data_IF_127822983879
#
_entry.id   IF_127822983879
#
_cell.length_a   1.000
_cell.length_b   1.000
_cell.length_c   1.000
_cell.angle_alpha   90.00
_cell.angle_beta   90.00
_cell.angle_gamma   90.00
#
_symmetry.space_group_name_H-M   'P 1'
#
loop_
_entity.id
_entity.type
_entity.pdbx_description
1 polymer ?
#
# COMPACT_ATOMS: atom_id res chain seq x y z
N UNK A 1 -5.01 18.69 -0.99
CA UNK A 1 -3.89 18.35 -1.54
C UNK A 1 -3.72 16.80 -1.22
N UNK A 2 -3.93 15.82 -2.42
CA UNK A 2 -3.79 14.41 -2.05
C UNK A 2 -3.10 13.95 -0.94
N UNK A 3 -3.45 12.73 0.24
CA UNK A 3 -2.67 12.52 0.93
C UNK A 3 -1.74 11.16 0.23
N UNK A 4 -0.53 11.07 0.59
CA UNK A 4 0.03 9.72 -0.06
C UNK A 4 0.56 8.92 1.26
N UNK A 5 -0.21 7.86 0.85
CA UNK A 5 0.14 6.50 2.40
C UNK A 5 0.69 5.56 1.66
N UNK A 6 2.33 5.47 2.17
CA UNK A 6 3.00 4.06 2.00
C UNK A 6 2.16 2.65 2.72
N UNK A 7 1.94 1.74 1.71
CA UNK A 7 1.81 0.38 2.51
C UNK A 7 3.11 -0.60 2.79
N UNK A 8 3.50 -0.78 4.05
CA UNK A 8 4.90 -1.12 3.60
C UNK A 8 5.12 -2.45 5.03
N UNK A 9 5.76 -3.63 4.49
CA UNK A 9 6.48 -4.57 5.78
C UNK A 9 7.17 -5.24 4.72
N UNK A 10 8.64 -5.60 5.44
CA UNK A 10 9.81 -6.43 5.48
C UNK A 10 9.13 -7.59 5.15
N UNK A 11 7.75 -7.98 6.29
CA UNK A 11 7.96 -9.40 6.09
C UNK A 11 7.11 -9.66 4.66
N UNK A 12 6.83 -10.54 3.66
CA UNK A 12 6.35 -11.28 2.80
C UNK A 12 4.93 -11.92 2.89
N UNK A 13 4.04 -11.77 2.45
CA UNK A 13 2.17 -12.57 3.27
C UNK A 13 2.19 -11.75 4.22
N UNK A 14 1.79 -10.36 4.48
CA UNK A 14 1.37 -9.99 5.76
C UNK A 14 0.23 -9.38 5.08
N UNK A 15 -0.66 -9.64 3.74
CA UNK A 15 -1.51 -9.29 2.91
C UNK A 15 -1.56 -7.25 2.80
N UNK A 16 -0.03 -6.65 2.29
CA UNK A 16 -0.15 -5.58 1.92
C UNK A 16 -0.66 -5.52 0.91
N UNK A 17 -0.67 -6.05 -0.71
CA UNK A 17 -0.91 -5.64 -1.89
C UNK A 17 -2.60 -5.99 -1.76
N UNK A 18 -3.24 -7.02 -0.73
CA UNK A 18 -4.62 -7.22 0.01
C UNK A 18 -5.44 -6.19 0.12
N UNK A 19 -4.23 -5.62 1.42
CA UNK A 19 -5.09 -4.35 2.15
C UNK A 19 -4.65 -3.04 1.20
N UNK A 20 -3.81 -3.27 0.64
CA UNK A 20 -3.67 -2.22 -0.71
C UNK A 20 -4.76 -1.60 -1.83
N UNK A 21 -5.29 -2.70 -2.65
CA UNK A 21 -6.46 -3.04 -3.41
C UNK A 21 -8.13 -2.61 -2.80
N UNK A 22 -8.33 -3.39 -1.85
CA UNK A 22 -9.26 -3.13 -0.76
C UNK A 22 -9.37 -2.00 -0.03
N UNK A 23 -9.03 -1.01 0.23
CA UNK A 23 -9.09 -0.43 1.03
C UNK A 23 -9.28 0.70 -0.11
N UNK A 24 -8.20 0.94 -1.04
CA UNK A 24 -8.15 1.74 -2.51
C UNK A 24 -9.66 1.51 -2.87
N UNK A 25 -10.16 0.36 -2.89
CA UNK A 25 -11.74 0.41 -3.45
C UNK A 25 -12.68 0.67 -2.58
N UNK A 26 -12.80 0.58 -0.82
CA UNK A 26 -13.55 0.97 -0.17
C UNK A 26 -13.31 2.52 -0.09
N UNK A 27 -12.11 3.26 -0.29
CA UNK A 27 -11.88 4.57 -0.58
C UNK A 27 -12.92 5.18 -1.53
N UNK A 28 -12.85 4.66 -2.68
CA UNK A 28 -13.59 5.19 -3.86
C UNK A 28 -15.07 4.69 -3.67
N UNK A 29 -15.59 3.84 -3.15
CA UNK A 29 -16.60 3.33 -2.76
C UNK A 29 -16.99 4.17 -1.48
N UNK A 30 -16.72 4.83 -0.72
CA UNK A 30 -16.84 6.30 -0.19
C UNK A 30 -16.31 7.48 -0.61
N UNK A 31 -17.18 7.56 -2.38
CA UNK A 31 -16.45 8.87 -2.92
C UNK A 31 -15.41 9.44 -3.20
N UNK A 32 -14.33 9.11 -2.48
CA UNK A 32 -13.20 9.36 -2.71
C UNK A 32 -12.22 9.25 -3.89
N UNK A 33 -11.63 10.25 -4.65
CA UNK A 33 -10.53 9.94 -5.67
C UNK A 33 -9.20 9.54 -5.18
N UNK A 34 -9.07 8.29 -5.52
CA UNK A 34 -7.85 7.31 -5.16
C UNK A 34 -7.05 6.56 -6.25
N UNK A 35 -6.10 7.09 -5.94
CA UNK A 35 -4.20 6.38 -6.80
C UNK A 35 -4.53 5.30 -6.34
N UNK A 36 -3.92 4.25 -7.02
CA UNK A 36 -3.26 3.29 -6.90
C UNK A 36 -1.69 3.11 -7.60
N UNK A 37 -0.64 2.98 -6.67
CA UNK A 37 0.98 2.93 -7.50
C UNK A 37 1.13 1.99 -6.72
N UNK A 38 1.27 0.87 -7.47
CA UNK A 38 1.95 -0.54 -7.71
C UNK A 38 3.86 -0.42 -7.86
N UNK A 39 4.25 -0.47 -6.79
CA UNK A 39 5.74 -0.55 -6.55
C UNK A 39 6.52 -1.90 -6.27
N UNK A 40 5.84 -2.91 -6.74
CA UNK A 40 6.39 -3.86 -6.10
C UNK A 40 6.17 -4.54 -7.82
N UNK A 41 7.79 -5.08 -8.53
CA UNK A 41 7.88 -5.63 -9.80
C UNK A 41 7.27 -6.97 -9.83
N UNK A 42 6.29 -7.96 -9.08
CA UNK A 42 5.28 -8.95 -9.17
C UNK A 42 3.92 -8.34 -9.76
N UNK A 43 3.90 -6.80 -9.75
CA UNK A 43 2.56 -6.75 -10.24
C UNK A 43 1.16 -7.12 -9.58
N UNK A 44 1.20 -7.48 -8.03
CA UNK A 44 0.42 -7.95 -7.71
C UNK A 44 -1.10 -6.89 -7.79
N UNK A 45 -0.30 -6.02 -7.21
CA UNK A 45 -1.52 -4.64 -7.21
C UNK A 45 -2.38 -4.60 -8.63
N UNK A 46 -1.78 -4.44 -9.73
CA UNK A 46 -2.14 -3.97 -10.73
C UNK A 46 -3.34 -5.21 -11.34
N UNK A 47 -2.82 -6.40 -10.83
CA UNK A 47 -3.58 -7.97 -11.50
C UNK A 47 -4.69 -7.65 -10.91
N UNK A 48 -4.67 -7.57 -9.20
CA UNK A 48 -6.16 -7.81 -8.47
C UNK A 48 -6.67 -6.52 -8.68
N UNK A 49 -6.87 -5.50 -9.24
CA UNK A 49 -7.35 -4.17 -9.86
C UNK A 49 -7.76 -4.52 -11.39
N UNK A 50 -7.72 -5.93 -12.00
CA UNK A 50 -8.24 -5.93 -13.15
C UNK A 50 -6.99 -5.63 -14.27
N UNK A 51 -5.82 -4.84 -14.32
CA UNK A 51 -5.12 -4.72 -15.22
C UNK A 51 -4.80 -5.69 -15.87
N UNK A 52 -4.65 -5.89 -17.36
CA UNK A 52 -3.67 -6.56 -17.99
C UNK A 52 -2.42 -6.44 -18.30
N UNK A 53 -1.27 -6.77 -17.63
CA UNK A 53 -0.11 -6.34 -17.84
C UNK A 53 0.74 -6.52 -18.94
N UNK A 54 0.09 -7.40 -19.49
CA UNK A 54 0.86 -7.56 -21.05
C UNK A 54 0.53 -6.47 -22.07
N UNK A 55 -0.97 -6.15 -21.98
CA UNK A 55 -0.79 -4.75 -22.44
C UNK A 55 -1.07 -3.39 -21.85
N UNK A 56 0.05 -3.29 -21.08
CA UNK A 56 0.46 -2.17 -20.36
C UNK A 56 1.49 -1.36 -20.95
N UNK A 57 1.41 -0.23 -21.68
CA UNK A 57 2.48 0.15 -22.63
C UNK A 57 3.65 1.04 -21.74
N UNK A 58 2.59 1.80 -20.45
CA UNK A 58 3.07 2.89 -19.71
C UNK A 58 3.45 2.47 -18.58
N UNK A 59 4.06 2.15 -17.26
CA UNK A 59 4.51 1.64 -16.36
C UNK A 59 4.94 2.31 -15.37
N UNK A 60 5.04 2.31 -13.90
CA UNK A 60 5.63 3.22 -12.74
C UNK A 60 7.20 3.41 -13.30
N UNK A 61 7.71 1.89 -14.18
CA UNK A 61 9.59 2.02 -14.60
C UNK A 61 9.62 2.72 -15.25
N UNK A 62 8.61 3.22 -16.38
CA UNK A 62 9.02 3.88 -17.19
C UNK A 62 9.22 5.67 -16.57
N UNK A 63 8.11 6.31 -15.91
CA UNK A 63 8.48 6.91 -15.04
C UNK A 63 9.59 7.31 -14.04
N UNK A 64 9.88 6.17 -13.40
CA UNK A 64 11.07 6.17 -12.50
C UNK A 64 12.34 6.15 -13.58
N UNK A 65 12.12 6.10 -14.71
CA UNK A 65 13.68 6.25 -15.66
C UNK A 65 13.48 7.17 -15.96
N UNK A 66 12.54 8.17 -16.03
CA UNK A 66 12.49 9.49 -16.73
C UNK A 66 12.12 9.33 -18.23
N UNK A 67 11.36 8.37 -18.46
CA UNK A 67 11.42 7.75 -19.90
C UNK A 67 9.38 8.39 -20.63
N UNK A 68 8.47 8.17 -19.40
CA UNK A 68 7.75 9.03 -19.85
C UNK A 68 6.41 9.92 -18.51
N UNK A 69 5.93 10.80 -19.01
CA UNK A 69 5.44 11.60 -17.95
C UNK A 69 4.25 10.69 -16.78
N UNK A 70 4.16 10.97 -16.03
CA UNK A 70 3.15 10.38 -14.65
C UNK A 70 1.69 10.45 -15.31
N UNK A 71 1.18 10.85 -15.97
CA UNK A 71 -0.11 11.03 -16.49
C UNK A 71 -0.35 9.47 -17.80
N UNK A 72 0.60 9.45 -18.55
CA UNK A 72 0.84 8.02 -19.39
C UNK A 72 1.12 6.91 -18.93
N UNK A 73 1.21 6.74 -17.40
CA UNK A 73 1.26 5.39 -16.58
C UNK A 73 -0.18 5.68 -15.28
N UNK A 74 -1.03 6.23 -16.10
CA UNK A 74 -2.44 6.52 -15.39
C UNK A 74 -3.16 5.49 -15.81
N UNK A 75 -3.71 4.47 -15.34
CA UNK A 75 -4.91 3.69 -15.93
C UNK A 75 -6.15 3.87 -15.37
N UNK A 76 -7.14 3.93 -15.76
CA UNK A 76 -8.76 3.97 -15.12
C UNK A 76 -8.84 2.27 -14.62
N UNK A 77 -9.72 1.91 -14.03
CA UNK A 77 -9.66 1.02 -13.39
C UNK A 77 -11.41 0.75 -13.56
N UNK A 78 -12.16 -0.41 -13.79
CA UNK A 78 -13.52 -0.51 -14.05
C UNK A 78 -14.26 -0.14 -12.54
N UNK A 79 -13.69 0.23 -11.76
CA UNK A 79 -14.62 0.85 -10.53
C UNK A 79 -14.12 2.85 -10.20
N UNK A 80 -15.45 2.74 -10.35
CA UNK A 80 -15.41 4.85 -10.14
C UNK A 80 -14.81 5.38 -9.30
N UNK A 81 -14.05 6.31 -9.56
CA UNK A 81 -12.77 6.78 -8.48
C UNK A 81 -11.99 6.30 -8.08
N UNK A 82 -10.80 5.43 -8.95
CA UNK A 82 -10.21 4.25 -8.62
C UNK A 82 -9.25 4.46 -9.95
N UNK A 83 -7.93 4.84 -9.87
CA UNK A 83 -7.23 4.66 -10.71
C UNK A 83 -5.78 3.93 -10.58
N UNK A 84 -5.00 3.56 -11.32
CA UNK A 84 -3.56 2.83 -10.79
C UNK A 84 -2.96 2.89 -11.87
N UNK A 85 -1.77 3.57 -11.28
CA UNK A 85 -0.57 3.70 -12.36
C UNK A 85 0.57 1.84 -11.78
N UNK A 86 0.20 1.02 -12.96
CA UNK A 86 0.51 -0.54 -12.90
C UNK A 86 2.53 -0.68 -12.84
N UNK A 87 2.74 -1.79 -12.77
CA UNK A 87 4.41 -2.06 -12.44
C UNK A 87 4.38 -3.25 -13.75
N UNK A 88 5.64 -3.44 -13.57
CA UNK A 88 6.28 -4.21 -14.67
C UNK A 88 7.36 -4.97 -13.70
N UNK A 89 7.59 -6.04 -14.96
CA UNK A 89 8.37 -6.88 -13.85
C UNK A 89 10.40 -6.01 -14.55
N UNK A 90 10.09 -5.28 -15.25
CA UNK A 90 10.88 -4.33 -15.44
C UNK A 90 11.65 -3.28 -14.54
N UNK A 91 10.66 -3.08 -13.33
CA UNK A 91 10.69 -2.38 -12.03
C UNK A 91 12.19 -2.94 -11.38
N UNK A 92 12.37 -4.20 -11.93
CA UNK A 92 13.52 -4.55 -11.17
C UNK A 92 14.73 -4.18 -11.43
N UNK A 93 14.88 -3.69 -12.72
CA UNK A 93 15.75 -2.63 -13.39
C UNK A 93 15.79 -1.39 -13.06
N UNK A 94 15.21 -0.93 -13.11
CA UNK A 94 15.09 0.19 -11.95
C UNK A 94 15.30 0.73 -10.86
N UNK A 95 16.02 0.18 -9.85
CA UNK A 95 16.73 -0.33 -8.92
C UNK A 95 18.25 0.17 -9.18
N UNK A 96 18.85 -0.28 -10.51
CA UNK A 96 20.06 -0.60 -10.91
C UNK A 96 19.89 0.76 -11.45
N UNK A 97 19.42 1.06 -12.33
CA UNK A 97 19.46 2.50 -13.34
C UNK A 97 19.63 3.52 -12.69
N UNK A 98 18.51 3.84 -11.53
CA UNK A 98 18.19 4.80 -10.24
C UNK A 98 19.69 5.58 -9.41
N UNK A 99 20.53 4.30 -9.56
CA UNK A 99 21.54 4.19 -8.56
C UNK A 99 22.76 5.60 -8.64
N UNK A 100 22.89 5.71 -10.25
CA UNK A 100 23.65 6.78 -11.02
C UNK A 100 22.32 7.98 -11.01
N UNK A 101 20.98 8.15 -10.38
CA UNK A 101 20.52 9.27 -11.07
C UNK A 101 21.09 10.87 -9.84
N UNK A 102 20.97 11.71 -9.90
CA UNK A 102 20.47 12.90 -8.96
C UNK A 102 19.50 12.58 -8.09
N UNK A 103 19.45 12.73 -6.75
CA UNK A 103 18.50 12.84 -6.19
C UNK A 103 17.32 11.44 -5.88
N UNK A 104 18.13 10.46 -6.07
CA UNK A 104 17.57 8.84 -6.45
C UNK A 104 16.77 8.63 -5.48
N UNK A 105 16.63 9.23 -4.46
CA UNK A 105 15.97 8.71 -3.63
C UNK A 105 14.22 9.55 -3.32
N UNK A 106 14.19 10.66 -4.07
CA UNK A 106 13.07 11.55 -4.59
C UNK A 106 12.28 11.17 -5.62
N UNK A 107 12.79 9.90 -6.18
CA UNK A 107 11.89 10.29 -8.16
C UNK A 107 10.63 9.98 -7.74
N UNK A 108 10.16 8.81 -6.47
CA UNK A 108 8.91 8.66 -6.73
C UNK A 108 7.95 9.86 -6.37
N UNK A 109 7.97 10.95 -5.68
CA UNK A 109 7.77 12.01 -5.16
C UNK A 109 7.53 12.87 -5.97
N UNK A 110 9.11 13.32 -6.92
CA UNK A 110 8.88 14.28 -8.13
C UNK A 110 7.92 13.63 -9.06
N UNK A 111 7.70 12.04 -9.53
CA UNK A 111 6.80 11.92 -10.18
C UNK A 111 5.01 11.76 -9.77
N UNK A 112 5.13 11.67 -8.42
CA UNK A 112 3.67 11.74 -7.83
C UNK A 112 3.42 13.32 -7.62
N UNK A 113 4.34 14.05 -7.68
CA UNK A 113 4.08 16.17 -7.27
C UNK A 113 3.00 16.64 -8.53
N UNK A 114 2.98 16.57 -9.62
CA UNK A 114 2.31 16.88 -10.61
C UNK A 114 0.93 16.58 -10.58
N UNK A 115 0.54 15.14 -10.48
CA UNK A 115 -1.03 14.50 -10.53
C UNK A 115 -1.07 14.42 -9.02
N UNK A 116 -0.70 14.82 -7.82
CA UNK A 116 -1.00 14.54 -6.66
C UNK A 116 -2.18 15.21 -6.28
N UNK A 117 -2.87 16.33 -6.20
CA UNK A 117 -3.61 17.40 -6.51
C UNK A 117 -5.41 16.81 -6.81
N UNK A 118 -5.15 16.01 -7.99
CA UNK A 118 -6.18 15.12 -8.73
C UNK A 118 -7.00 14.46 -7.80
N UNK A 119 -6.27 13.81 -6.88
CA UNK A 119 -6.36 12.89 -5.57
C UNK A 119 -6.80 12.95 -4.24
N UNK A 120 -7.33 12.53 -3.64
CA UNK A 120 -8.17 12.72 -2.02
C UNK A 120 -6.66 11.85 -1.37
N UNK A 121 -6.83 10.33 -2.20
CA UNK A 121 -6.03 9.78 -1.86
C UNK A 121 -5.08 8.55 -2.73
N UNK A 122 -3.65 9.11 -2.48
CA UNK A 122 -2.75 8.19 -3.52
C UNK A 122 -1.59 7.00 -1.84
N UNK A 123 -2.29 5.82 -2.50
CA UNK A 123 -2.11 4.19 -2.04
C UNK A 123 -0.79 3.59 -2.81
N UNK A 124 1.06 3.51 -2.11
CA UNK A 124 1.80 2.93 -2.40
C UNK A 124 1.42 1.66 -1.84
N UNK A 125 1.62 0.56 -2.89
CA UNK A 125 1.96 -0.77 -2.31
C UNK A 125 3.31 -1.36 -2.72
N UNK A 126 4.35 -1.71 -1.11
CA UNK A 126 5.56 -1.65 -1.54
C UNK A 126 5.97 -3.05 -1.54
N UNK A 127 7.03 -3.32 -2.23
CA UNK A 127 7.70 -4.70 -2.55
C UNK A 127 7.90 -5.14 -0.37
N UNK A 128 8.09 -6.66 -0.31
CA UNK A 128 8.56 -6.68 0.82
C UNK A 128 10.11 -6.52 0.73
N UNK A 129 10.79 -6.00 -0.27
CA UNK A 129 12.79 -5.64 -0.21
C UNK A 129 11.90 -4.38 0.61
N UNK A 130 13.40 -4.14 1.31
CA UNK A 130 13.79 -2.62 1.64
C UNK A 130 15.04 -1.55 0.97
N UNK A 131 14.52 -2.01 -0.25
CA UNK A 131 15.44 -1.77 -1.16
C UNK A 131 15.07 -0.57 -1.97
N UNK A 132 15.67 0.68 -2.84
CA UNK A 132 16.00 2.01 -3.46
C UNK A 132 14.03 2.09 -3.66
N UNK A 133 12.99 1.11 -4.16
CA UNK A 133 12.17 1.91 -4.62
C UNK A 133 11.38 2.18 -2.83
N UNK A 134 11.45 1.01 -2.60
CA UNK A 134 10.84 1.27 -1.03
C UNK A 134 11.43 2.90 -0.30
N UNK A 135 12.10 2.85 -0.43
CA UNK A 135 12.87 4.48 0.50
C UNK A 135 12.09 5.10 -0.32
N UNK A 136 12.26 5.19 -1.32
CA UNK A 136 11.49 6.32 -2.40
C UNK A 136 10.48 6.48 -2.31
N UNK A 137 9.39 5.31 -1.88
CA UNK A 137 7.68 5.44 -2.02
C UNK A 137 7.63 5.78 -0.20
N UNK A 138 8.66 5.69 0.92
CA UNK A 138 8.41 6.06 2.29
C UNK A 138 9.02 7.52 1.95
N UNK A 139 9.79 8.10 1.26
CA UNK A 139 10.38 9.95 0.92
C UNK A 139 9.00 10.63 0.20
N UNK A 140 8.20 9.66 -0.50
CA UNK A 140 6.94 10.48 -1.27
C UNK A 140 5.61 10.15 -0.46
N UNK A 141 5.69 9.49 0.57
CA UNK A 141 4.52 9.12 1.29
C UNK A 141 4.30 10.68 2.41
N UNK A 142 3.00 11.34 2.80
CA UNK A 142 2.95 11.68 4.07
C UNK A 142 2.50 10.50 5.45
N UNK A 143 2.25 9.16 5.08
CA UNK A 143 2.18 8.65 6.19
C UNK A 143 2.40 7.05 5.93
N UNK A 144 2.40 6.20 6.72
CA UNK A 144 2.82 4.35 6.30
C UNK A 144 1.88 4.17 7.38
N UNK A 145 0.93 2.93 6.61
CA UNK A 145 0.57 1.80 7.47
C UNK A 145 1.15 0.76 7.09
N UNK A 146 1.48 0.12 8.25
CA UNK A 146 2.17 -1.12 8.36
C UNK A 146 1.14 -2.66 8.79
N UNK A 147 1.13 -3.41 7.65
CA UNK A 147 0.38 -4.48 7.95
C UNK A 147 0.72 -5.50 8.75
N UNK A 148 0.62 -5.94 9.92
CA UNK A 148 0.85 -6.91 10.72
C UNK A 148 0.30 -8.40 10.91
N UNK A 149 0.39 -9.45 10.42
CA UNK A 149 -0.15 -10.59 10.58
C UNK A 149 0.21 -11.30 11.56
N UNK A 150 -0.62 -11.56 12.74
CA UNK A 150 -1.47 -12.19 13.57
C UNK A 150 -0.25 -13.31 13.41
N UNK A 151 0.82 -13.62 13.85
CA UNK A 151 1.29 -14.51 13.65
C UNK A 151 2.62 -14.56 14.55
N UNK A 152 3.84 -15.36 15.08
CA UNK A 152 4.94 -15.70 15.88
C UNK A 152 5.61 -14.27 15.64
N UNK A 153 6.40 -14.16 14.35
CA UNK A 153 7.62 -13.36 14.09
C UNK A 153 6.90 -12.00 13.25
N UNK A 154 5.85 -11.50 14.25
CA UNK A 154 5.55 -10.28 13.33
C UNK A 154 6.23 -9.28 13.90
N UNK A 155 6.87 -9.41 15.52
CA UNK A 155 7.05 -7.92 16.15
C UNK A 155 8.79 -7.99 15.28
N UNK A 156 9.46 -9.23 14.65
CA UNK A 156 10.67 -9.18 14.10
C UNK A 156 10.58 -8.14 12.95
N UNK A 157 9.98 -8.20 12.06
CA UNK A 157 9.46 -7.53 11.21
C UNK A 157 9.35 -6.25 11.32
N UNK A 158 8.44 -5.91 11.89
CA UNK A 158 8.15 -4.56 12.69
C UNK A 158 9.56 -3.72 13.06
N UNK A 159 10.43 -3.93 14.15
CA UNK A 159 11.63 -3.55 14.20
C UNK A 159 12.73 -3.46 13.39
N UNK A 160 12.92 -3.93 12.50
CA UNK A 160 13.30 -3.44 11.40
C UNK A 160 13.40 -2.48 10.35
N UNK A 161 12.09 -2.59 10.31
CA UNK A 161 10.98 -1.74 9.32
C UNK A 161 10.86 -0.34 10.01
N UNK A 162 10.76 0.03 11.28
CA UNK A 162 10.83 1.12 12.10
C UNK A 162 12.34 1.71 12.23
N UNK A 163 13.41 0.74 12.19
CA UNK A 163 14.42 1.20 11.58
C UNK A 163 14.92 2.35 10.65
N UNK A 164 14.42 1.23 9.41
CA UNK A 164 14.76 1.93 8.02
C UNK A 164 13.63 3.31 8.17
N UNK A 165 12.03 3.64 8.67
CA UNK A 165 11.57 4.70 8.43
C UNK A 165 12.33 5.47 9.63
N UNK A 166 12.82 5.42 10.92
CA UNK A 166 13.97 5.92 11.98
C UNK A 166 14.64 7.09 10.85
N UNK A 167 15.38 6.64 10.04
CA UNK A 167 16.61 6.81 9.02
C UNK A 167 15.59 7.25 7.40
N UNK A 168 14.93 7.44 7.30
CA UNK A 168 13.82 7.96 6.04
C UNK A 168 13.71 9.59 6.69
N UNK A 169 13.19 9.57 7.88
CA UNK A 169 12.62 10.67 8.80
C UNK A 169 13.70 11.17 9.14
N UNK A 170 14.75 10.96 9.92
CA UNK A 170 15.81 11.79 10.27
C UNK A 170 16.48 12.57 8.29
N UNK A 171 16.84 11.63 7.41
CA UNK A 171 17.77 12.43 6.05
C UNK A 171 16.52 12.58 5.09
N UNK A 172 15.42 12.31 4.75
CA UNK A 172 14.76 12.04 3.29
C UNK A 172 13.52 13.15 3.98
N UNK A 173 12.93 12.58 4.50
CA UNK A 173 11.13 13.00 4.79
C UNK A 173 11.32 12.95 6.12
N UNK A 174 11.42 14.00 7.24
CA UNK A 174 10.31 14.21 8.43
C UNK A 174 9.52 14.46 8.56
N UNK A 175 8.74 14.45 7.78
CA UNK A 175 7.00 14.74 7.57
C UNK A 175 6.62 13.36 7.80
N UNK A 176 7.36 12.15 7.39
CA UNK A 176 7.19 10.66 7.06
C UNK A 176 6.32 10.56 9.01
N UNK A 177 4.98 10.42 8.59
CA UNK A 177 4.45 9.94 9.89
C UNK A 177 3.71 8.06 9.71
N UNK A 178 3.35 7.84 10.96
CA UNK A 178 2.86 6.03 10.98
C UNK A 178 1.44 6.39 10.88
N UNK A 179 0.58 6.27 10.15
CA UNK A 179 -0.40 6.23 9.99
C UNK A 179 -1.46 5.28 10.87
N UNK A 180 -0.71 3.86 10.69
CA UNK A 180 -0.94 2.95 11.85
C UNK A 180 -0.58 1.82 11.98
N UNK A 181 -0.76 0.60 12.79
CA UNK A 181 -0.55 -0.68 12.89
C UNK A 181 -1.93 -1.31 12.49
N UNK A 182 -1.79 -1.81 11.33
CA UNK A 182 -2.69 -2.69 10.90
C UNK A 182 -2.57 -4.36 11.67
N UNK A 183 -3.66 -4.59 12.44
CA UNK A 183 -3.57 -6.02 12.32
C UNK A 183 -4.40 -7.22 11.15
N UNK A 184 -3.46 -7.91 11.03
CA UNK A 184 -4.06 -9.06 9.82
C UNK A 184 -4.22 -10.43 9.75
N UNK A 185 -5.28 -10.84 8.75
CA UNK A 185 -5.23 -12.23 9.39
C UNK A 185 -5.45 -12.90 10.68
N UNK A 186 -6.60 -11.95 11.33
CA UNK A 186 -6.74 -12.15 12.84
C UNK A 186 -7.85 -12.78 12.69
N UNK A 187 -7.48 -13.53 13.58
CA UNK A 187 -8.77 -15.12 14.11
C UNK A 187 -8.72 -15.43 15.43
N UNK A 188 -9.88 -14.49 16.31
CA UNK A 188 -10.15 -14.64 17.33
C UNK A 188 -9.95 -16.00 18.15
N UNK A 189 -10.68 -16.84 17.71
CA UNK A 189 -10.21 -18.59 18.23
C UNK A 189 -9.09 -18.37 18.08
N UNK A 190 -7.78 -18.05 17.92
CA UNK A 190 -6.51 -18.27 18.10
C UNK A 190 -5.99 -18.01 18.86
N UNK A 191 -4.97 -18.30 20.49
CA UNK A 191 -4.82 -17.80 21.32
C UNK A 191 -3.24 -16.73 20.92
N UNK A 192 -2.73 -17.25 20.27
CA UNK A 192 -2.06 -17.06 19.67
C UNK A 192 -2.20 -15.86 18.52
N UNK A 193 -3.02 -15.53 18.00
CA UNK A 193 -3.31 -13.88 17.40
C UNK A 193 -4.13 -13.23 18.56
N UNK A 194 -4.41 -13.74 19.55
CA UNK A 194 -4.97 -12.65 20.47
C UNK A 194 -4.00 -12.33 21.88
N UNK A 195 -2.57 -13.03 21.98
CA UNK A 195 -1.50 -12.54 22.39
C UNK A 195 -0.58 -11.38 21.28
N UNK A 196 -0.43 -11.71 20.48
CA UNK A 196 -0.12 -10.74 19.54
C UNK A 196 -0.80 -9.36 19.05
N UNK A 197 -2.05 -9.92 18.87
CA UNK A 197 -2.81 -8.76 19.12
C UNK A 197 -2.84 -7.59 20.52
N UNK A 198 -2.83 -7.67 21.52
CA UNK A 198 -2.59 -7.64 22.88
C UNK A 198 -0.81 -7.05 23.47
N UNK A 199 -0.22 -7.62 22.60
CA UNK A 199 1.53 -7.20 22.51
C UNK A 199 1.55 -5.79 21.47
N UNK A 200 0.56 -6.14 20.19
CA UNK A 200 1.47 -5.08 19.16
C UNK A 200 0.63 -3.93 19.81
N UNK A 201 -0.96 -3.41 20.68
CA UNK A 201 -1.56 -3.01 21.20
C UNK A 201 -0.90 -2.15 22.43
N UNK A 202 -0.28 -3.12 22.90
CA UNK A 202 1.03 -2.73 24.21
C UNK A 202 1.75 -1.87 24.16
N UNK A 203 2.65 -2.26 22.76
CA UNK A 203 3.90 -1.20 22.32
C UNK A 203 3.06 -0.19 21.66
N UNK A 204 2.49 -0.19 20.74
CA UNK A 204 2.11 1.13 20.02
C UNK A 204 0.73 1.58 20.50
N UNK A 205 0.11 1.36 21.42
CA UNK A 205 -1.44 1.95 21.83
C UNK A 205 -1.88 2.61 20.70
N UNK A 206 -2.19 3.94 20.75
CA UNK A 206 -2.97 4.66 19.89
C UNK A 206 -2.71 4.48 17.74
N UNK A 207 -1.69 4.14 17.96
CA UNK A 207 -0.88 3.97 16.44
C UNK A 207 -1.33 2.84 16.04
N UNK A 208 -2.17 1.83 16.91
CA UNK A 208 -2.69 0.42 16.26
C UNK A 208 -3.98 1.23 15.88
N UNK A 209 -5.04 0.57 14.48
CA UNK A 209 -5.85 1.03 14.49
C UNK A 209 -6.99 -0.25 14.93
N UNK A 210 -8.53 0.54 14.77
CA UNK A 210 -9.00 -0.14 15.73
C UNK A 210 -10.48 -1.19 14.70
N UNK A 211 -9.54 -0.89 13.88
CA UNK A 211 -10.10 -2.33 12.67
C UNK A 211 -8.86 -3.07 12.45
N UNK A 212 -9.61 -4.25 12.36
CA UNK A 212 -8.59 -5.60 12.18
C UNK A 212 -8.89 -6.04 10.98
N UNK A 213 -8.25 -7.19 10.23
CA UNK A 213 -8.71 -7.29 8.85
C UNK A 213 -8.32 -8.76 9.28
N UNK A 214 -9.93 -9.40 9.70
CA UNK A 214 -9.89 -11.22 9.84
C UNK A 214 -9.72 -11.60 8.55
N UNK A 215 -9.06 -13.28 8.80
CA UNK A 215 -8.93 -14.12 7.83
C UNK A 215 -10.07 -14.56 7.26
N UNK A 216 -10.06 -14.54 6.08
CA UNK A 216 -11.72 -14.34 5.03
C UNK A 216 -10.72 -15.18 3.87
N UNK A 217 -11.62 -15.85 3.26
CA UNK A 217 -11.16 -16.89 1.74
C UNK A 217 -11.51 -15.44 0.95
N UNK A 218 -12.29 -15.14 0.98
CA UNK A 218 -13.09 -14.07 -0.43
C UNK A 218 -11.82 -13.16 -0.79
N UNK A 219 -11.00 -12.86 0.21
CA UNK A 219 -10.02 -11.50 0.00
C UNK A 219 -8.85 -12.79 -0.43
N UNK A 220 -8.39 -14.16 -0.43
CA UNK A 220 -7.84 -14.58 -1.47
C UNK A 220 -8.50 -15.26 -2.28
N UNK A 221 -9.15 -15.35 -3.07
CA UNK A 221 -10.14 -15.74 -4.25
C UNK A 221 -10.38 -14.46 -4.71
N UNK A 222 -10.88 -13.18 -4.67
CA UNK A 222 -10.97 -12.03 -5.56
C UNK A 222 -9.76 -11.58 -6.11
N UNK A 223 -8.80 -11.52 -5.78
CA UNK A 223 -7.29 -11.22 -6.81
C UNK A 223 -7.53 -12.32 -8.40
N UNK A 224 -7.63 -13.12 -8.00
CA UNK A 224 -8.11 -14.60 -9.30
C UNK A 224 -8.88 -13.84 -10.43
N UNK A 225 -9.84 -12.94 -9.90
CA UNK A 225 -11.12 -12.16 -10.84
C UNK A 225 -11.10 -11.16 -10.87
N UNK A 226 -9.66 -10.07 -10.98
CA UNK A 226 -9.18 -9.09 -11.27
C UNK A 226 -10.57 -7.77 -10.15
N UNK A 227 -10.62 -8.37 -8.86
CA UNK A 227 -11.68 -7.62 -8.37
C UNK A 227 -11.45 -7.13 -6.72
N UNK A 228 -11.86 -6.63 -6.57
CA UNK A 228 -11.44 -5.92 -5.07
C UNK A 228 -12.70 -6.82 -4.66
N UNK A 229 -12.41 -7.08 -3.15
CA UNK A 229 -13.42 -8.08 -2.30
C UNK A 229 -14.70 -7.56 -2.44
N UNK A 230 -14.58 -5.91 -2.33
CA UNK A 230 -16.08 -5.53 -1.97
C UNK A 230 -17.13 -5.44 -3.51
N UNK A 231 -16.63 -6.09 -4.54
CA UNK A 231 -17.00 -6.12 -5.86
C UNK A 231 -17.40 -7.53 -5.87
N UNK A 232 -16.31 -8.13 -5.35
CA UNK A 232 -16.35 -10.48 -5.34
C UNK A 232 -17.58 -9.98 -4.44
N UNK A 233 -17.61 -9.89 -3.37
CA UNK A 233 -18.60 -10.36 -2.05
C UNK A 233 -18.53 -9.38 -1.18
N UNK A 234 -19.68 -8.57 -1.13
CA UNK A 234 -20.01 -7.21 -0.80
C UNK A 234 -20.03 -7.31 0.85
N UNK A 235 -20.55 -8.50 1.09
CA UNK A 235 -21.10 -9.12 2.61
C UNK A 235 -20.31 -9.92 3.37
N UNK A 236 -19.22 -10.08 2.43
CA UNK A 236 -18.12 -10.54 3.04
C UNK A 236 -17.73 -10.18 4.80
N UNK A 237 -16.78 -11.05 5.32
CA UNK A 237 -16.11 -9.91 6.42
C UNK A 237 -15.06 -9.52 6.04
N UNK A 238 -14.56 -9.81 5.23
CA UNK A 238 -13.19 -8.97 4.21
C UNK A 238 -13.73 -7.66 4.11
N UNK A 239 -14.59 -7.49 3.21
CA UNK A 239 -15.53 -6.45 2.32
C UNK A 239 -15.73 -5.37 3.64
N UNK A 240 -16.47 -5.54 4.37
CA UNK A 240 -16.55 -4.97 5.51
C UNK A 240 -15.55 -4.64 6.45
N UNK A 241 -14.90 -4.92 6.93
CA UNK A 241 -13.54 -4.55 7.32
C UNK A 241 -12.60 -3.82 6.84
N UNK A 242 -12.39 -4.01 5.53
CA UNK A 242 -11.89 -2.49 4.76
C UNK A 242 -12.94 -1.69 4.66
N UNK A 243 -13.96 -1.77 4.44
CA UNK A 243 -14.67 -0.94 4.55
C UNK A 243 -14.78 -0.13 5.47
N UNK A 244 -14.23 -0.58 6.81
CA UNK A 244 -14.57 0.01 8.18
C UNK A 244 -13.08 0.91 8.61
N UNK A 245 -12.13 0.11 7.98
CA UNK A 245 -10.63 0.69 7.64
C UNK A 245 -10.43 2.40 7.19
N UNK A 246 -11.45 1.76 5.74
CA UNK A 246 -11.18 3.11 5.16
C UNK A 246 -11.96 4.43 5.76
N UNK A 247 -13.19 4.04 6.29
CA UNK A 247 -14.22 4.97 6.91
C UNK A 247 -12.70 5.47 8.36
N UNK A 248 -12.03 4.87 8.85
CA UNK A 248 -11.10 5.52 10.38
C UNK A 248 -9.82 5.76 9.60
N UNK A 249 -9.96 5.76 8.49
CA UNK A 249 -8.73 6.45 7.95
C UNK A 249 -9.31 8.15 7.31
N UNK A 250 -10.51 8.10 6.85
CA UNK A 250 -11.18 9.37 6.85
C UNK A 250 -11.30 9.86 7.69
N UNK A 251 -11.73 9.89 8.56
CA UNK A 251 -11.98 10.48 10.03
C UNK A 251 -10.62 10.79 11.06
N UNK A 252 -9.48 9.92 10.69
CA UNK A 252 -8.41 10.68 11.10
C UNK A 252 -7.74 11.51 10.05
N UNK A 253 -7.97 11.64 8.72
CA UNK A 253 -7.97 12.94 7.82
C UNK A 253 -8.09 14.03 7.51
N UNK A 254 -9.63 13.76 8.79
CA UNK A 254 -10.55 15.14 8.04
C UNK A 254 -9.92 16.26 8.93
#
# INVERSE_FOLDING_TARGET
MGKIIALANQKGGVVKTTTTINLAASLATLEKNVLVVDADPQANASSGLGVNIQEVECSLYECLINKADVRDAVYTTDIERLDIIPSHIDLVGAEIEMLNMEDRENIIRQTLEPIRKDYDFILIDCSPSLGLITVNALTAADSIIIPVQCEYFALEGITKLLSTIKIVKKRLNPQLEIEGFLLTMYDQRLRLANQIYDEVKRHFQELVFKTVIQRNVKLSESPSHGLPVILYDADSTGAKNHLALAKEIINKNS
#
